data_IF_594715386755
#
_entry.id   IF_594715386755
#
_cell.length_a   1.000
_cell.length_b   1.000
_cell.length_c   1.000
_cell.angle_alpha   90.00
_cell.angle_beta   90.00
_cell.angle_gamma   90.00
#
_symmetry.space_group_name_H-M   'P 1'
#
loop_
_entity.id
_entity.type
_entity.pdbx_description
1 polymer ?
#
# COMPACT_ATOMS: atom_id res chain seq x y z
N UNK A 1 8.24 7.28 45.43
CA UNK A 1 7.62 6.05 45.16
C UNK A 1 6.29 5.68 44.11
N UNK A 2 6.39 4.99 43.12
CA UNK A 2 5.40 4.53 42.62
C UNK A 2 5.79 4.94 40.68
N UNK A 3 6.64 4.57 40.43
CA UNK A 3 6.82 4.21 38.85
C UNK A 3 6.82 2.88 38.89
N UNK A 4 7.00 1.94 39.25
CA UNK A 4 6.95 0.58 39.76
C UNK A 4 5.64 -0.61 39.78
N UNK A 5 4.60 -0.20 39.88
CA UNK A 5 3.36 -0.79 40.12
C UNK A 5 2.89 -0.79 38.69
N UNK A 6 2.72 0.13 37.61
CA UNK A 6 1.96 0.10 36.51
C UNK A 6 2.93 -0.87 35.55
N UNK A 7 3.86 -1.95 35.53
CA UNK A 7 4.74 -2.82 34.09
C UNK A 7 3.94 -4.08 34.99
N UNK A 8 3.36 -4.68 36.10
CA UNK A 8 2.81 -5.65 36.37
C UNK A 8 1.63 -6.37 35.97
N UNK A 9 0.90 -5.71 35.46
CA UNK A 9 -0.57 -6.35 35.32
C UNK A 9 -0.76 -6.44 34.02
N UNK A 10 -0.06 -6.00 32.83
CA UNK A 10 -0.03 -6.16 31.52
C UNK A 10 0.90 -7.37 30.82
N UNK A 11 1.96 -7.96 31.64
CA UNK A 11 2.35 -9.68 31.46
C UNK A 11 1.96 -10.18 31.84
N UNK A 12 1.00 -10.88 32.50
CA UNK A 12 -0.15 -12.20 32.33
C UNK A 12 -0.39 -12.11 31.17
N UNK A 13 -1.90 -10.99 30.44
CA UNK A 13 -2.30 -11.54 29.43
C UNK A 13 -1.53 -11.73 27.88
N UNK A 14 -0.47 -11.55 27.77
CA UNK A 14 0.58 -11.95 26.60
C UNK A 14 1.11 -13.37 27.01
N UNK A 15 1.05 -13.93 27.75
CA UNK A 15 1.90 -15.30 27.44
C UNK A 15 0.50 -16.51 27.07
N UNK A 16 -1.21 -16.19 27.21
CA UNK A 16 -1.99 -17.05 26.52
C UNK A 16 -2.41 -16.86 25.12
N UNK A 17 -1.46 -16.32 24.11
CA UNK A 17 -1.87 -16.11 22.84
C UNK A 17 -0.88 -16.83 21.93
N UNK A 18 -0.78 -17.83 22.32
CA UNK A 18 0.10 -18.85 21.50
C UNK A 18 -1.00 -19.71 20.41
N UNK A 19 -1.03 -19.92 18.74
CA UNK A 19 -1.33 -20.82 18.04
C UNK A 19 -2.76 -20.87 18.17
N UNK A 20 -3.14 -19.91 17.09
CA UNK A 20 -4.66 -20.26 15.94
C UNK A 20 -4.54 -19.24 15.04
N UNK A 21 -3.78 -20.19 13.76
CA UNK A 21 -3.47 -19.49 12.80
C UNK A 21 -5.09 -19.23 11.91
N UNK A 22 -5.53 -18.01 11.46
CA UNK A 22 -7.19 -17.63 10.96
C UNK A 22 -6.47 -17.28 9.90
N UNK A 23 -6.60 -18.26 8.82
CA UNK A 23 -7.06 -18.03 7.58
C UNK A 23 -8.28 -17.45 6.95
N UNK A 24 -9.04 -16.67 6.22
CA UNK A 24 -10.29 -16.06 6.15
C UNK A 24 -9.93 -15.10 4.78
N UNK A 25 -10.26 -16.28 3.75
CA UNK A 25 -10.25 -15.74 2.40
C UNK A 25 -11.46 -14.83 2.66
N UNK A 26 -11.67 -13.34 1.71
CA UNK A 26 -12.87 -12.66 2.19
C UNK A 26 -13.53 -12.48 0.41
N UNK A 27 -14.36 -13.21 0.77
CA UNK A 27 -15.67 -12.76 -0.88
C UNK A 27 -16.98 -12.46 -0.31
N UNK A 28 -17.83 -11.57 -1.00
CA UNK A 28 -18.46 -10.59 0.27
C UNK A 28 -19.64 -11.49 -0.71
N UNK A 29 -20.80 -11.47 0.17
CA UNK A 29 -22.17 -10.97 -0.14
C UNK A 29 -22.59 -9.90 0.23
N UNK A 30 -23.14 -8.61 -0.31
CA UNK A 30 -24.08 -7.45 0.45
C UNK A 30 -25.47 -8.22 0.96
N UNK A 31 -25.65 -8.40 2.35
CA UNK A 31 -27.41 -8.56 2.63
C UNK A 31 -27.39 -7.35 3.21
N UNK A 32 -27.98 -6.41 3.26
CA UNK A 32 -29.40 -5.39 3.60
C UNK A 32 -29.94 -6.27 4.21
N UNK A 33 -29.98 -6.11 5.97
CA UNK A 33 -31.15 -6.10 6.29
C UNK A 33 -31.31 -4.93 7.22
N UNK A 34 -32.12 -3.93 7.22
CA UNK A 34 -33.05 -2.94 8.07
C UNK A 34 -33.57 -3.65 9.42
N UNK A 35 -32.98 -3.22 10.55
CA UNK A 35 -33.20 -3.15 11.95
C UNK A 35 -32.23 -3.15 13.02
N UNK A 36 -32.50 -1.45 12.53
CA UNK A 36 -31.66 -0.99 13.68
C UNK A 36 -32.66 0.31 13.79
N UNK A 37 -33.51 0.18 14.34
CA UNK A 37 -34.63 1.51 14.89
C UNK A 37 -35.62 0.02 16.30
N UNK A 38 -35.38 -0.84 16.64
CA UNK A 38 -36.20 -1.77 17.66
C UNK A 38 -35.56 -1.79 18.91
N UNK A 39 -33.98 -1.94 19.21
CA UNK A 39 -33.38 -1.45 20.21
C UNK A 39 -33.87 -1.06 21.47
N UNK A 40 -35.03 -0.44 21.47
CA UNK A 40 -35.57 0.31 22.58
C UNK A 40 -36.91 0.38 22.93
N UNK A 41 -37.61 -0.51 23.27
CA UNK A 41 -38.70 -0.62 23.65
C UNK A 41 -39.16 -2.10 23.68
N UNK A 42 -38.96 -3.10 24.96
CA UNK A 42 -39.48 -4.00 25.42
C UNK A 42 -39.74 -3.95 26.65
N UNK A 43 -41.13 -4.19 26.85
CA UNK A 43 -41.60 -3.95 28.08
C UNK A 43 -41.05 -5.33 28.62
N UNK A 44 -41.17 -5.39 30.10
CA UNK A 44 -40.66 -6.41 31.21
C UNK A 44 -42.26 -7.32 31.66
N UNK A 45 -42.10 -8.94 31.51
CA UNK A 45 -42.92 -9.27 31.54
C UNK A 45 -42.77 -9.65 33.37
N UNK A 46 -44.33 -10.11 33.69
CA UNK A 46 -43.87 -9.78 35.49
C UNK A 46 -43.10 -11.11 36.20
N UNK A 47 -42.65 -10.59 37.53
CA UNK A 47 -41.88 -11.19 38.50
C UNK A 47 -42.75 -12.51 39.29
N UNK A 48 -41.86 -13.90 38.86
CA UNK A 48 -42.05 -15.06 39.95
C UNK A 48 -40.61 -15.73 39.33
N UNK A 49 -39.80 -16.07 40.39
CA UNK A 49 -39.37 -17.45 40.57
C UNK A 49 -38.02 -18.19 39.96
N UNK A 50 -37.33 -16.77 39.60
CA UNK A 50 -35.83 -17.92 39.08
C UNK A 50 -34.44 -16.83 39.21
N UNK A 51 -34.18 -16.69 40.21
CA UNK A 51 -33.04 -15.57 40.78
C UNK A 51 -31.81 -15.83 39.99
N UNK A 52 -31.40 -17.08 39.66
CA UNK A 52 -30.02 -17.57 39.72
C UNK A 52 -29.47 -17.56 37.95
N UNK A 53 -30.65 -18.40 37.38
CA UNK A 53 -30.29 -18.60 36.22
C UNK A 53 -30.30 -18.00 34.52
N UNK A 54 -31.46 -17.15 35.05
CA UNK A 54 -31.75 -15.72 33.96
C UNK A 54 -30.76 -14.86 33.85
N UNK A 55 -30.04 -14.33 35.10
CA UNK A 55 -28.55 -13.67 35.21
C UNK A 55 -27.25 -14.14 34.63
N UNK A 56 -26.98 -15.35 34.54
CA UNK A 56 -25.94 -16.13 33.88
C UNK A 56 -26.26 -16.32 32.02
N UNK A 57 -27.56 -16.51 32.15
CA UNK A 57 -27.93 -16.15 30.47
C UNK A 57 -27.64 -15.13 30.16
N UNK A 58 -28.53 -13.65 30.82
CA UNK A 58 -28.90 -12.10 29.99
C UNK A 58 -26.79 -11.95 30.28
N UNK A 59 -25.94 -12.20 31.23
CA UNK A 59 -24.94 -11.59 30.98
C UNK A 59 -24.13 -12.50 29.89
N UNK A 60 -24.15 -13.68 29.78
CA UNK A 60 -23.60 -14.33 28.59
C UNK A 60 -24.30 -14.15 26.73
N UNK A 61 -25.88 -13.08 26.43
CA UNK A 61 -26.22 -12.98 25.70
C UNK A 61 -25.62 -11.48 25.48
N UNK A 62 -25.57 -10.44 26.53
CA UNK A 62 -25.14 -9.04 26.61
C UNK A 62 -23.73 -9.38 25.93
N UNK A 63 -23.01 -9.71 26.41
CA UNK A 63 -21.58 -10.47 26.35
C UNK A 63 -21.58 -10.55 24.77
N UNK A 64 -22.16 -11.68 24.19
CA UNK A 64 -22.24 -11.63 22.51
C UNK A 64 -22.74 -10.75 21.93
N UNK A 65 -23.68 -10.14 21.86
CA UNK A 65 -24.44 -8.88 21.59
C UNK A 65 -23.37 -7.74 21.10
N UNK A 66 -22.54 -7.49 22.49
CA UNK A 66 -21.42 -6.90 22.46
C UNK A 66 -20.61 -6.83 21.60
N UNK A 67 -19.98 -8.25 21.56
CA UNK A 67 -18.91 -8.68 20.47
C UNK A 67 -19.37 -8.78 19.01
N UNK A 68 -20.66 -9.08 18.83
CA UNK A 68 -21.27 -9.21 17.44
C UNK A 68 -21.02 -7.30 16.91
N UNK A 69 -22.08 -6.70 17.57
CA UNK A 69 -21.89 -5.17 17.51
C UNK A 69 -20.28 -4.13 16.85
N UNK A 70 -19.34 -4.75 18.33
CA UNK A 70 -18.16 -4.52 17.77
C UNK A 70 -17.42 -4.99 16.92
N UNK A 71 -17.79 -6.25 16.62
CA UNK A 71 -17.27 -6.95 15.37
C UNK A 71 -17.87 -6.24 14.10
N UNK A 72 -18.50 -6.20 13.54
CA UNK A 72 -19.43 -5.78 12.76
C UNK A 72 -18.98 -4.15 12.73
N UNK A 73 -18.95 -3.53 13.46
CA UNK A 73 -18.83 -2.00 13.46
C UNK A 73 -17.37 -1.72 12.56
N UNK A 74 -16.43 -2.92 13.32
CA UNK A 74 -14.92 -3.20 13.09
C UNK A 74 -14.64 -3.47 11.48
N UNK A 75 -15.55 -4.45 11.00
CA UNK A 75 -15.52 -4.84 9.74
C UNK A 75 -16.15 -3.75 8.70
N UNK A 76 -17.06 -2.81 9.14
CA UNK A 76 -17.87 -2.32 8.33
C UNK A 76 -17.33 -0.70 8.46
N UNK A 77 -16.71 0.04 9.30
CA UNK A 77 -16.84 1.27 8.99
C UNK A 77 -15.12 1.57 9.19
N UNK A 78 -14.57 2.68 8.54
CA UNK A 78 -13.23 2.61 9.20
C UNK A 78 -12.75 3.41 10.68
N UNK A 79 -11.53 4.11 11.09
CA UNK A 79 -11.99 4.03 12.81
C UNK A 79 -12.20 6.03 12.27
N UNK A 80 -11.99 6.60 11.52
CA UNK A 80 -12.56 8.01 11.06
C UNK A 80 -13.57 8.09 11.15
N UNK A 81 -14.51 7.30 10.18
CA UNK A 81 -15.95 7.51 10.25
C UNK A 81 -16.53 7.05 11.12
N UNK A 82 -15.75 6.08 12.38
CA UNK A 82 -16.48 6.07 13.42
C UNK A 82 -16.69 6.83 14.60
N UNK A 83 -15.21 7.45 14.84
CA UNK A 83 -14.72 8.74 15.08
C UNK A 83 -15.84 10.14 14.61
N UNK A 84 -16.24 10.26 13.44
CA UNK A 84 -16.87 11.43 13.03
C UNK A 84 -18.78 11.13 13.36
N UNK A 85 -19.17 9.99 13.21
CA UNK A 85 -20.62 9.16 13.64
C UNK A 85 -20.80 9.46 15.19
N UNK A 86 -19.67 9.38 16.26
CA UNK A 86 -19.40 9.73 16.83
C UNK A 86 -19.29 10.71 18.23
N UNK A 87 -19.06 11.40 17.52
CA UNK A 87 -18.34 12.60 17.63
C UNK A 87 -19.89 13.35 18.54
N UNK A 88 -20.95 13.67 17.89
CA UNK A 88 -22.16 14.14 18.40
C UNK A 88 -22.76 13.59 19.95
N UNK A 89 -22.81 12.19 19.66
CA UNK A 89 -23.23 11.53 20.94
C UNK A 89 -22.26 11.61 22.10
N UNK A 90 -20.65 11.83 21.67
CA UNK A 90 -19.81 11.87 23.00
C UNK A 90 -19.73 13.23 23.71
N UNK A 91 -20.05 14.53 22.45
CA UNK A 91 -20.73 15.56 22.23
C UNK A 91 -21.94 16.12 23.67
N UNK A 92 -22.89 15.13 23.28
CA UNK A 92 -23.95 15.00 24.32
C UNK A 92 -23.87 14.58 25.42
N UNK A 93 -22.87 13.53 25.68
CA UNK A 93 -22.67 12.87 26.93
C UNK A 93 -21.96 14.14 28.02
N UNK A 94 -21.17 14.99 27.44
CA UNK A 94 -20.56 15.89 28.15
C UNK A 94 -21.74 17.07 28.81
N UNK A 95 -22.77 17.10 28.36
CA UNK A 95 -23.92 17.95 28.77
C UNK A 95 -24.93 17.67 29.59
N UNK A 96 -24.30 18.69 30.76
CA UNK A 96 -25.25 18.75 32.31
C UNK A 96 -26.72 18.95 32.05
N UNK A 97 -26.91 17.84 32.44
CA UNK A 97 -29.22 17.64 32.64
C UNK A 97 -29.31 18.53 33.88
N UNK A 98 -29.88 19.64 33.16
CA UNK A 98 -30.82 20.69 34.34
C UNK A 98 -31.16 20.05 35.32
N UNK A 99 -30.81 21.12 36.64
CA UNK A 99 -31.36 20.34 37.69
C UNK A 99 -32.48 20.95 38.17
N UNK A 100 -33.32 20.47 38.17
CA UNK A 100 -35.27 20.79 39.09
C UNK A 100 -34.83 21.40 40.57
N UNK A 101 -34.01 21.21 41.30
CA UNK A 101 -33.86 21.02 42.60
C UNK A 101 -34.27 20.08 43.48
N UNK A 102 -35.30 19.11 43.08
CA UNK A 102 -36.15 18.21 43.89
C UNK A 102 -35.14 17.38 44.21
N UNK A 103 -35.42 16.19 45.20
CA UNK A 103 -34.42 15.16 45.63
C UNK A 103 -34.18 14.03 44.63
N UNK A 104 -35.78 14.32 44.09
CA UNK A 104 -36.54 12.90 42.72
C UNK A 104 -35.60 13.44 41.30
N UNK A 105 -35.73 14.54 41.06
CA UNK A 105 -34.70 15.10 40.08
C UNK A 105 -33.59 15.00 40.28
N UNK A 106 -32.96 15.38 40.98
CA UNK A 106 -31.48 14.62 41.26
C UNK A 106 -30.93 13.27 41.51
N UNK A 107 -31.84 12.45 41.43
CA UNK A 107 -31.78 10.98 41.69
C UNK A 107 -31.46 10.75 39.93
N UNK A 108 -32.92 11.13 39.29
CA UNK A 108 -33.04 10.83 38.18
C UNK A 108 -32.06 11.22 37.07
N UNK A 109 -31.88 12.73 37.02
CA UNK A 109 -30.46 13.13 36.34
C UNK A 109 -28.92 12.29 36.66
N UNK A 110 -28.60 12.19 37.49
CA UNK A 110 -27.82 11.55 38.25
C UNK A 110 -27.76 9.79 37.02
N UNK A 111 -28.87 9.44 37.13
CA UNK A 111 -28.84 8.04 36.41
C UNK A 111 -29.19 8.33 35.27
N UNK A 112 -29.41 9.51 34.60
CA UNK A 112 -29.32 9.81 32.93
C UNK A 112 -28.08 9.87 32.63
N UNK A 113 -27.21 10.83 33.36
CA UNK A 113 -25.97 11.16 33.22
C UNK A 113 -24.98 9.97 33.06
N UNK A 114 -25.37 8.83 34.23
CA UNK A 114 -24.39 7.90 34.48
C UNK A 114 -24.56 7.08 33.26
N UNK A 115 -26.06 7.13 32.69
CA UNK A 115 -26.48 6.48 31.18
C UNK A 115 -26.29 6.92 29.82
N UNK A 116 -25.80 7.88 29.56
CA UNK A 116 -25.17 8.72 28.84
C UNK A 116 -23.53 8.67 28.71
N UNK A 117 -22.83 9.07 30.15
CA UNK A 117 -21.32 9.39 30.24
C UNK A 117 -21.05 7.63 30.30
N UNK A 118 -21.58 6.27 30.91
CA UNK A 118 -20.75 5.57 30.16
C UNK A 118 -20.64 4.98 28.68
N UNK A 119 -21.70 4.57 28.02
CA UNK A 119 -21.48 4.16 26.79
C UNK A 119 -20.74 5.24 25.50
N UNK A 120 -20.64 6.48 25.97
CA UNK A 120 -19.73 7.12 25.55
C UNK A 120 -17.89 7.24 26.03
N UNK A 121 -18.21 6.66 27.56
CA UNK A 121 -16.56 6.71 27.80
C UNK A 121 -16.27 5.14 26.94
N UNK A 122 -16.99 4.19 27.11
CA UNK A 122 -16.57 2.92 26.06
C UNK A 122 -16.72 2.29 25.06
N UNK A 123 -17.07 3.85 24.43
CA UNK A 123 -17.18 4.55 22.82
C UNK A 123 -15.56 4.59 22.22
N UNK A 124 -15.15 5.84 23.11
CA UNK A 124 -13.98 6.62 23.64
C UNK A 124 -12.63 4.95 23.65
N UNK A 125 -13.10 4.38 24.91
CA UNK A 125 -12.02 2.95 24.60
C UNK A 125 -11.99 2.39 23.77
N UNK A 126 -12.78 2.34 23.45
CA UNK A 126 -13.13 1.07 21.83
C UNK A 126 -12.40 2.12 20.70
N UNK A 127 -12.71 3.28 20.54
CA UNK A 127 -12.09 4.30 19.34
C UNK A 127 -10.77 4.00 19.67
N UNK A 128 -9.75 4.98 20.56
CA UNK A 128 -8.94 4.18 21.20
C UNK A 128 -7.46 3.12 21.15
N UNK A 129 -8.67 2.34 21.42
CA UNK A 129 -8.22 0.45 21.75
C UNK A 129 -7.87 0.19 20.10
N UNK A 130 -8.72 0.73 19.46
CA UNK A 130 -8.90 0.72 17.78
C UNK A 130 -7.71 1.10 17.01
N UNK A 131 -7.75 2.58 17.22
CA UNK A 131 -6.56 3.14 16.93
C UNK A 131 -4.80 2.84 16.91
N UNK A 132 -4.90 2.53 18.25
CA UNK A 132 -3.37 1.46 19.09
C UNK A 132 -3.28 0.17 17.64
N UNK A 133 -4.34 -0.76 17.89
CA UNK A 133 -3.78 -1.86 17.04
C UNK A 133 -3.92 -1.40 15.36
N UNK A 134 -4.26 -0.58 15.32
CA UNK A 134 -4.62 0.11 13.37
C UNK A 134 -3.16 0.76 13.50
N UNK A 135 -2.47 1.46 14.42
CA UNK A 135 -1.08 2.33 14.23
C UNK A 135 -0.34 0.82 14.61
N UNK A 136 -0.38 0.10 15.50
CA UNK A 136 0.56 -1.81 15.38
C UNK A 136 0.79 -2.13 13.97
N UNK A 137 -0.62 -2.33 13.23
CA UNK A 137 -0.57 -2.93 11.93
C UNK A 137 -0.09 -2.26 11.14
N UNK A 138 -0.30 -0.75 10.79
CA UNK A 138 0.23 0.10 9.97
C UNK A 138 1.48 -0.06 9.75
N UNK A 139 2.26 -0.35 11.24
CA UNK A 139 3.69 -0.37 10.77
C UNK A 139 4.63 -1.28 10.61
N UNK A 140 3.43 -2.69 9.93
CA UNK A 140 3.75 -3.69 9.06
C UNK A 140 3.22 -3.77 7.65
N UNK A 141 1.91 -2.60 7.24
CA UNK A 141 1.70 -2.64 6.10
C UNK A 141 1.82 -1.55 5.14
N UNK A 142 2.10 -0.73 5.92
CA UNK A 142 2.14 0.74 5.36
C UNK A 142 3.77 0.66 4.86
N UNK A 143 4.52 1.42 3.69
CA UNK A 143 5.74 2.10 3.55
C UNK A 143 6.41 2.46 4.94
N UNK A 144 7.58 2.60 5.01
CA UNK A 144 8.48 2.73 6.12
C UNK A 144 8.15 5.07 6.20
N UNK A 145 7.82 5.60 5.55
CA UNK A 145 7.69 6.46 4.81
C UNK A 145 6.52 7.44 4.35
N UNK A 146 5.44 8.11 4.22
CA UNK A 146 5.22 8.77 3.38
C UNK A 146 5.92 9.31 1.99
N UNK A 147 7.16 9.92 2.70
CA UNK A 147 8.01 10.25 1.60
C UNK A 147 8.83 9.65 1.13
N UNK A 148 9.29 8.28 0.43
CA UNK A 148 10.29 7.33 0.04
C UNK A 148 11.89 7.98 -0.03
N UNK A 149 11.52 9.18 -0.81
CA UNK A 149 12.90 9.82 -1.88
C UNK A 149 12.89 11.28 -1.30
N UNK A 150 14.04 11.53 -1.17
CA UNK A 150 14.27 13.45 -0.33
C UNK A 150 13.91 14.29 -2.12
N UNK A 151 13.81 15.48 -1.34
CA UNK A 151 12.89 16.03 -2.20
C UNK A 151 14.11 16.59 -3.02
N UNK A 152 13.74 16.75 -4.56
CA UNK A 152 14.58 17.03 -5.61
C UNK A 152 15.52 18.44 -5.34
N UNK A 153 16.69 18.55 -5.98
CA UNK A 153 17.77 19.72 -5.85
C UNK A 153 17.15 20.57 -6.97
N UNK A 154 16.70 22.05 -6.49
CA UNK A 154 16.09 22.56 -7.80
C UNK A 154 16.83 22.52 -9.53
N UNK A 155 17.51 22.34 -9.67
CA UNK A 155 18.30 22.44 -10.92
C UNK A 155 18.04 20.64 -11.50
N UNK A 156 17.57 19.85 -10.79
CA UNK A 156 17.32 18.24 -11.32
C UNK A 156 15.58 17.79 -11.46
N UNK A 157 14.85 19.62 -10.73
CA UNK A 157 13.73 19.91 -11.06
C UNK A 157 12.94 19.32 -12.48
N UNK A 158 12.66 18.13 -12.99
CA UNK A 158 12.20 17.41 -14.01
C UNK A 158 13.14 16.26 -14.92
N UNK A 159 14.27 15.87 -13.96
CA UNK A 159 13.95 14.64 -14.43
C UNK A 159 13.57 13.88 -14.22
N UNK A 160 13.42 12.69 -15.27
CA UNK A 160 12.89 11.15 -15.30
C UNK A 160 13.09 10.58 -14.06
N UNK A 161 12.20 9.81 -13.63
CA UNK A 161 12.72 8.83 -12.17
C UNK A 161 12.59 7.39 -13.24
N UNK A 162 13.75 6.69 -13.18
CA UNK A 162 13.20 5.33 -13.25
C UNK A 162 13.70 4.35 -12.12
N UNK A 163 12.20 3.87 -11.96
CA UNK A 163 12.42 2.81 -11.13
C UNK A 163 12.56 1.55 -11.44
N UNK A 164 13.55 0.82 -10.73
CA UNK A 164 13.74 -0.35 -11.51
C UNK A 164 13.84 -1.61 -10.13
N UNK A 165 12.69 -2.97 -10.76
CA UNK A 165 13.07 -3.79 -9.34
C UNK A 165 14.15 -4.54 -9.34
N UNK A 166 14.35 -5.45 -8.57
CA UNK A 166 15.63 -6.23 -8.63
C UNK A 166 15.76 -7.35 -9.03
N UNK A 167 14.79 -8.00 -8.24
CA UNK A 167 14.94 -9.76 -8.92
C UNK A 167 13.92 -10.16 -9.93
N UNK A 168 14.23 -10.67 -10.76
CA UNK A 168 13.82 -11.74 -12.01
C UNK A 168 14.04 -9.96 -13.21
N UNK A 169 14.78 -9.07 -12.51
CA UNK A 169 14.61 -7.89 -13.98
C UNK A 169 15.93 -7.51 -14.46
N UNK A 170 16.85 -7.02 -13.00
CA UNK A 170 18.27 -6.87 -13.21
C UNK A 170 19.03 -8.32 -12.38
N UNK A 171 18.65 -8.93 -11.83
CA UNK A 171 19.76 -9.91 -11.26
C UNK A 171 18.76 -11.00 -11.17
N UNK A 172 19.40 -12.64 -10.64
CA UNK A 172 18.37 -13.64 -10.48
C UNK A 172 18.98 -14.48 -9.73
N UNK A 173 18.35 -14.68 -8.65
CA UNK A 173 19.24 -15.61 -7.45
C UNK A 173 18.28 -17.01 -7.43
N UNK A 174 18.89 -18.03 -7.45
CA UNK A 174 18.41 -19.64 -7.64
C UNK A 174 19.31 -20.22 -6.32
N UNK A 175 18.73 -21.24 -5.80
CA UNK A 175 18.96 -21.73 -4.64
C UNK A 175 19.17 -23.46 -5.56
N UNK A 176 20.43 -23.93 -4.87
CA UNK A 176 20.70 -25.79 -5.55
C UNK A 176 21.29 -26.36 -4.32
N UNK A 177 21.39 -27.35 -4.10
CA UNK A 177 21.44 -28.55 -3.23
C UNK A 177 23.49 -28.66 -3.02
N UNK A 178 23.50 -28.20 -4.68
CA UNK A 178 25.14 -28.93 -4.92
C UNK A 178 26.00 -27.34 -4.21
N UNK A 179 25.40 -26.10 -4.35
CA UNK A 179 26.26 -24.98 -4.58
C UNK A 179 25.66 -23.51 -3.43
N UNK A 180 24.35 -24.34 -2.93
CA UNK A 180 23.16 -23.39 -2.12
C UNK A 180 22.76 -21.68 -3.15
N UNK A 181 22.79 -20.98 -2.37
CA UNK A 181 22.18 -19.63 -3.36
C UNK A 181 23.38 -18.98 -4.24
N UNK A 182 23.12 -18.87 -5.14
CA UNK A 182 23.85 -18.11 -6.37
C UNK A 182 23.00 -16.91 -6.62
N UNK A 183 23.78 -15.84 -7.02
CA UNK A 183 23.04 -14.67 -7.75
C UNK A 183 23.77 -14.11 -9.32
N UNK A 184 22.76 -14.35 -10.11
CA UNK A 184 23.46 -14.08 -11.68
C UNK A 184 22.95 -12.52 -11.49
N UNK A 185 24.09 -11.77 -12.61
CA UNK A 185 23.27 -10.73 -12.90
C UNK A 185 22.95 -10.50 -14.75
N UNK A 186 22.23 -9.97 -15.01
CA UNK A 186 21.47 -10.12 -16.45
C UNK A 186 22.41 -9.65 -17.42
N UNK A 187 22.50 -10.72 -18.78
CA UNK A 187 23.13 -9.85 -19.71
C UNK A 187 22.87 -8.24 -20.07
N UNK A 188 23.85 -7.30 -20.21
CA UNK A 188 23.29 -6.22 -20.48
C UNK A 188 23.50 -4.84 -19.14
N UNK A 189 22.92 -5.47 -17.88
CA UNK A 189 22.66 -4.44 -16.98
C UNK A 189 24.21 -3.83 -16.44
N UNK A 190 25.06 -3.80 -16.62
CA UNK A 190 26.72 -3.12 -16.67
C UNK A 190 26.00 -2.04 -17.80
N UNK A 191 25.94 -1.89 -19.15
CA UNK A 191 25.60 -1.10 -19.98
C UNK A 191 24.77 -0.20 -19.53
N UNK A 192 23.42 -0.83 -19.74
CA UNK A 192 22.06 -0.53 -19.15
C UNK A 192 22.13 0.78 -17.86
N UNK A 193 22.46 0.56 -16.82
CA UNK A 193 22.89 1.43 -15.48
C UNK A 193 23.65 2.50 -16.24
N UNK A 194 24.63 2.13 -17.64
CA UNK A 194 25.66 3.07 -17.19
C UNK A 194 25.18 4.60 -18.06
N UNK A 195 24.60 4.02 -19.60
CA UNK A 195 23.63 4.64 -19.85
C UNK A 195 22.53 5.33 -19.43
N UNK A 196 21.44 4.69 -18.93
CA UNK A 196 20.49 5.44 -18.43
C UNK A 196 20.67 6.01 -16.88
N UNK A 197 21.64 6.05 -16.65
CA UNK A 197 21.72 6.99 -15.35
C UNK A 197 22.26 8.29 -15.44
N UNK A 198 22.61 8.91 -17.54
CA UNK A 198 22.72 10.16 -18.03
C UNK A 198 21.56 10.86 -18.50
N UNK A 199 20.47 9.55 -18.06
CA UNK A 199 19.04 10.52 -18.67
C UNK A 199 18.17 10.79 -17.53
N UNK A 200 18.36 9.68 -16.36
CA UNK A 200 17.27 8.83 -15.49
C UNK A 200 18.09 9.64 -14.15
N UNK A 201 17.03 9.62 -13.05
CA UNK A 201 17.20 9.45 -11.70
C UNK A 201 17.19 7.62 -11.45
N UNK A 202 18.03 6.99 -11.40
CA UNK A 202 17.67 5.26 -11.33
C UNK A 202 17.42 5.24 -9.39
N UNK A 203 16.54 4.23 -9.59
CA UNK A 203 16.23 4.02 -7.98
C UNK A 203 15.89 2.63 -8.25
N UNK A 204 16.36 1.65 -7.41
CA UNK A 204 16.06 0.23 -7.57
C UNK A 204 14.92 0.57 -5.98
N UNK A 205 13.59 -0.65 -6.32
CA UNK A 205 13.02 -0.71 -5.35
C UNK A 205 12.97 -2.18 -5.77
N UNK A 206 12.54 -3.07 -4.38
CA UNK A 206 12.48 -4.39 -4.23
C UNK A 206 11.57 -4.58 -3.20
N UNK A 207 11.12 -5.82 -3.26
CA UNK A 207 10.04 -6.13 -2.20
C UNK A 207 11.07 -7.26 -1.41
N UNK A 208 12.36 -7.32 -1.43
CA UNK A 208 13.64 -7.80 -0.54
C UNK A 208 14.00 -7.02 0.48
N UNK A 209 14.01 -7.99 1.36
CA UNK A 209 14.78 -7.07 2.97
C UNK A 209 16.17 -6.48 2.57
N UNK A 210 16.39 -5.50 3.17
CA UNK A 210 17.56 -4.91 2.76
C UNK A 210 18.60 -5.35 3.38
N UNK A 211 18.70 -6.08 3.82
CA UNK A 211 19.80 -7.32 3.86
C UNK A 211 20.31 -8.02 3.13
N UNK A 212 19.61 -7.96 1.67
CA UNK A 212 19.93 -8.38 0.48
C UNK A 212 19.86 -7.65 -0.36
N UNK A 213 18.82 -6.75 -0.11
CA UNK A 213 19.12 -5.57 -1.49
C UNK A 213 19.95 -4.68 -1.13
N UNK A 214 21.05 -4.50 -0.23
CA UNK A 214 21.76 -3.49 0.04
C UNK A 214 23.87 -3.99 -0.64
N UNK A 215 24.07 -5.16 -0.14
CA UNK A 215 25.19 -5.74 -0.45
C UNK A 215 24.51 -6.30 -2.14
N UNK A 216 23.54 -6.75 -2.43
CA UNK A 216 23.02 -6.97 -4.23
C UNK A 216 23.37 -5.86 -4.81
N UNK A 217 22.96 -4.82 -4.87
CA UNK A 217 23.37 -3.54 -5.26
C UNK A 217 24.55 -2.86 -5.34
N UNK A 218 25.29 -2.90 -4.19
CA UNK A 218 26.64 -2.48 -4.18
C UNK A 218 27.92 -3.81 -4.88
N UNK A 219 27.38 -4.80 -5.27
CA UNK A 219 28.18 -5.48 -6.29
C UNK A 219 27.55 -5.17 -7.36
N UNK A 220 26.65 -5.29 -7.69
CA UNK A 220 25.87 -4.73 -9.31
C UNK A 220 26.11 -3.61 -9.74
N UNK A 221 27.01 -2.51 -8.96
CA UNK A 221 26.83 -1.30 -9.33
C UNK A 221 27.97 -0.64 -8.70
N UNK A 222 29.39 -0.64 -8.52
CA UNK A 222 30.51 -0.83 -8.80
C UNK A 222 30.85 1.17 -8.67
N UNK A 223 29.91 1.41 -9.84
CA UNK A 223 30.06 3.00 -10.43
C UNK A 223 29.41 4.10 -9.27
N UNK A 224 27.90 3.44 -8.77
CA UNK A 224 27.08 3.74 -7.89
C UNK A 224 26.12 5.01 -8.76
N UNK A 225 25.90 4.01 -10.10
CA UNK A 225 24.41 4.92 -10.79
C UNK A 225 23.45 4.61 -10.27
N UNK A 226 23.18 3.82 -9.46
CA UNK A 226 21.74 3.73 -8.59
C UNK A 226 21.90 4.79 -7.69
N UNK A 227 21.38 5.88 -7.58
CA UNK A 227 20.52 6.98 -6.97
C UNK A 227 20.28 6.39 -5.40
N UNK A 228 19.21 6.21 -5.86
CA UNK A 228 18.36 5.45 -4.21
C UNK A 228 17.92 4.26 -4.00
N UNK A 229 18.03 3.27 -3.31
CA UNK A 229 17.85 2.45 -2.77
C UNK A 229 16.60 1.49 -2.06
N UNK A 230 15.91 0.97 -2.26
CA UNK A 230 14.22 1.04 -1.63
C UNK A 230 13.97 -0.33 -1.86
N UNK A 231 13.82 -0.92 0.09
CA UNK A 231 13.55 -2.40 0.14
C UNK A 231 12.15 -2.43 0.22
N UNK A 232 11.43 -4.11 1.12
CA UNK A 232 10.44 -4.31 1.69
C UNK A 232 9.92 -3.46 2.59
N UNK A 233 10.41 -2.78 3.60
CA UNK A 233 10.33 -1.66 4.20
C UNK A 233 9.47 0.04 3.80
N UNK A 234 9.94 -0.06 2.57
CA UNK A 234 9.11 1.21 1.54
C UNK A 234 8.04 0.34 1.13
N UNK A 235 7.76 -1.37 0.65
CA UNK A 235 6.41 -1.25 -0.04
C UNK A 235 5.55 -1.60 1.02
N UNK A 236 3.97 -1.24 0.10
CA UNK A 236 2.86 -1.35 1.20
C UNK A 236 2.40 -2.97 0.96
N UNK A 237 2.20 -3.96 1.63
CA UNK A 237 1.72 -4.83 1.92
C UNK A 237 -0.05 -5.34 2.17
N UNK A 238 -0.56 -5.83 1.35
CA UNK A 238 -1.93 -5.66 0.91
C UNK A 238 -1.95 -7.03 0.29
N UNK A 239 -3.44 -7.76 0.25
CA UNK A 239 -3.71 -8.85 0.33
C UNK A 239 -2.53 -9.97 0.00
N UNK A 240 -1.42 -10.19 1.29
CA UNK A 240 -0.55 -11.18 1.42
C UNK A 240 0.58 -10.73 0.13
N UNK A 241 0.55 -9.31 -0.54
CA UNK A 241 1.59 -9.23 -1.73
C UNK A 241 1.65 -7.53 -1.57
N UNK A 242 3.56 -8.11 -1.37
CA UNK A 242 4.25 -6.18 -1.44
C UNK A 242 3.85 -5.73 -2.77
N UNK A 243 3.40 -4.94 -2.32
CA UNK A 243 3.13 -3.43 -3.68
C UNK A 243 4.07 -2.46 -3.44
N UNK A 244 4.13 -2.03 -4.60
CA UNK A 244 5.16 -0.66 -4.97
C UNK A 244 4.48 0.14 -4.83
N UNK A 245 4.30 1.48 -4.19
CA UNK A 245 3.37 2.44 -4.10
C UNK A 245 4.23 3.89 -5.04
N UNK A 246 4.31 4.22 -5.81
CA UNK A 246 4.83 4.77 -6.85
C UNK A 246 4.72 6.27 -6.30
N UNK A 247 3.74 7.12 -6.04
CA UNK A 247 2.40 7.92 -5.58
C UNK A 247 3.80 8.30 -4.21
N UNK A 248 4.53 7.59 -3.19
CA UNK A 248 4.91 7.86 -2.02
C UNK A 248 6.42 8.03 -2.63
N UNK A 249 6.83 8.21 -3.92
CA UNK A 249 8.21 8.21 -3.92
C UNK A 249 8.53 9.84 -4.12
N UNK A 250 7.73 10.71 -3.92
CA UNK A 250 7.77 12.43 -3.89
C UNK A 250 8.59 12.57 -5.05
N UNK A 251 8.27 12.22 -6.26
CA UNK A 251 8.16 12.46 -7.54
C UNK A 251 7.14 13.11 -8.52
N UNK A 252 7.02 13.12 -9.79
CA UNK A 252 5.91 13.78 -10.45
C UNK A 252 5.44 12.57 -11.12
N UNK A 253 4.09 12.10 -10.85
CA UNK A 253 3.89 10.87 -11.36
C UNK A 253 3.54 10.75 -12.97
N UNK A 254 3.70 11.80 -14.17
CA UNK A 254 3.59 12.10 -15.06
C UNK A 254 5.06 12.10 -15.75
N UNK A 255 6.75 11.72 -15.16
CA UNK A 255 7.70 11.38 -14.88
C UNK A 255 8.59 10.53 -14.29
N UNK A 256 7.22 9.05 -14.10
CA UNK A 256 7.99 8.37 -13.36
C UNK A 256 7.79 6.82 -13.74
N UNK A 257 9.29 5.84 -14.18
CA UNK A 257 8.65 4.79 -14.76
C UNK A 257 9.02 3.51 -13.94
N UNK A 258 8.38 2.38 -13.68
CA UNK A 258 8.43 1.46 -13.32
C UNK A 258 8.68 0.12 -14.28
N UNK A 259 9.92 -0.12 -14.28
CA UNK A 259 10.50 -1.26 -14.92
C UNK A 259 10.95 -2.51 -13.91
N UNK A 260 10.10 -3.38 -14.92
CA UNK A 260 10.28 -4.75 -14.11
C UNK A 260 9.67 -5.81 -14.75
N UNK A 261 9.72 -7.26 -14.19
CA UNK A 261 9.33 -8.53 -15.13
C UNK A 261 8.25 -8.98 -14.09
N UNK A 262 7.71 -8.05 -13.23
CA UNK A 262 6.06 -8.59 -12.51
C UNK A 262 5.63 -7.09 -12.65
N UNK A 263 6.51 -6.00 -13.43
CA UNK A 263 5.52 -4.46 -13.04
C UNK A 263 4.09 -4.26 -12.93
N UNK A 264 3.29 -4.91 -13.66
CA UNK A 264 1.69 -5.20 -13.56
C UNK A 264 0.94 -5.76 -12.51
N UNK A 265 2.02 -6.53 -11.95
CA UNK A 265 0.99 -7.61 -10.81
C UNK A 265 1.80 -6.84 -9.64
N UNK A 266 2.86 -5.43 -9.30
CA UNK A 266 3.58 -5.39 -8.09
C UNK A 266 3.60 -3.98 -8.08
N UNK A 267 3.46 -3.59 -8.35
CA UNK A 267 2.67 -1.62 -8.48
C UNK A 267 1.44 -1.60 -8.33
N UNK A 268 1.25 -0.04 -7.91
CA UNK A 268 -0.54 0.17 -7.81
C UNK A 268 -0.83 1.00 -8.82
N UNK A 269 0.19 1.28 -9.16
CA UNK A 269 0.69 2.73 -10.47
C UNK A 269 0.78 1.88 -11.64
N UNK A 270 -0.12 1.13 -12.55
CA UNK A 270 0.05 0.42 -13.82
C UNK A 270 0.03 1.09 -15.30
N UNK A 271 -0.50 2.33 -15.12
CA UNK A 271 0.02 3.39 -16.06
C UNK A 271 1.35 3.84 -16.04
N UNK A 272 2.14 3.26 -15.13
CA UNK A 272 3.70 3.69 -14.84
C UNK A 272 4.36 2.98 -15.12
N UNK A 273 3.83 1.54 -15.43
CA UNK A 273 4.53 0.39 -15.63
C UNK A 273 5.34 0.23 -17.12
N UNK A 274 6.25 -0.32 -17.31
CA UNK A 274 6.82 -0.68 -18.43
C UNK A 274 7.22 -2.03 -18.14
N UNK A 275 6.44 -2.93 -18.96
CA UNK A 275 6.70 -4.62 -18.40
C UNK A 275 7.80 -5.00 -19.43
N UNK A 276 8.56 -5.75 -18.87
CA UNK A 276 9.51 -6.60 -19.56
C UNK A 276 9.89 -7.87 -19.51
N UNK A 277 10.32 -8.91 -20.39
CA UNK A 277 10.37 -10.37 -19.68
C UNK A 277 10.87 -10.54 -18.55
N UNK A 278 10.42 -11.38 -17.30
CA UNK A 278 11.09 -11.89 -16.63
C UNK A 278 12.21 -12.79 -17.02
N UNK A 279 13.62 -12.47 -15.89
CA UNK A 279 14.47 -13.05 -16.23
C UNK A 279 15.25 -14.55 -15.61
N UNK A 280 15.06 -15.19 -15.77
CA UNK A 280 15.42 -16.73 -15.34
C UNK A 280 16.84 -17.59 -15.35
N UNK A 281 17.61 -16.61 -16.02
CA UNK A 281 19.17 -17.10 -15.79
C UNK A 281 19.32 -17.48 -17.06
N UNK A 282 18.82 -17.00 -18.25
CA UNK A 282 19.22 -17.50 -19.89
C UNK A 282 20.08 -16.17 -20.00
N UNK A 283 21.21 -16.55 -20.77
CA UNK A 283 22.78 -15.95 -21.42
C UNK A 283 22.32 -15.24 -22.45
N UNK A 284 21.69 -15.45 -23.49
CA UNK A 284 21.33 -14.93 -24.45
C UNK A 284 20.21 -14.24 -24.76
N UNK A 285 19.67 -13.68 -23.37
CA UNK A 285 18.90 -12.60 -23.01
C UNK A 285 19.37 -11.78 -23.47
N UNK A 286 18.26 -10.17 -23.74
CA UNK A 286 19.02 -8.95 -24.70
C UNK A 286 18.03 -7.81 -24.08
N UNK A 287 17.00 -8.10 -23.14
CA UNK A 287 15.94 -7.56 -23.14
C UNK A 287 16.13 -5.94 -22.60
N UNK A 288 17.11 -6.05 -21.44
CA UNK A 288 17.57 -4.82 -21.47
C UNK A 288 17.95 -3.95 -21.51
N UNK A 289 19.02 -4.18 -22.96
CA UNK A 289 19.70 -3.94 -24.32
C UNK A 289 18.59 -3.55 -25.46
N UNK A 290 17.45 -4.16 -25.71
CA UNK A 290 16.55 -3.56 -26.14
C UNK A 290 15.43 -2.66 -26.01
N UNK A 291 15.35 -2.33 -24.69
CA UNK A 291 14.07 -1.20 -24.25
C UNK A 291 15.14 0.00 -24.05
N UNK A 292 16.57 -0.21 -24.15
CA UNK A 292 17.49 1.18 -24.00
C UNK A 292 16.70 2.35 -25.14
N UNK A 293 17.12 1.93 -26.05
CA UNK A 293 16.19 2.93 -27.35
C UNK A 293 14.72 3.48 -27.30
N UNK A 294 14.06 2.69 -26.50
CA UNK A 294 12.81 3.82 -26.27
C UNK A 294 12.91 4.36 -24.91
N UNK A 295 13.50 3.77 -23.97
CA UNK A 295 13.66 4.50 -22.74
C UNK A 295 14.85 6.32 -22.93
N UNK A 296 15.65 5.89 -23.79
CA UNK A 296 16.41 7.03 -24.15
C UNK A 296 15.50 8.24 -25.12
N UNK A 297 14.57 7.23 -25.99
CA UNK A 297 13.70 8.17 -26.78
C UNK A 297 12.75 9.48 -25.89
N UNK A 298 12.20 8.56 -25.12
CA UNK A 298 11.27 9.14 -23.86
C UNK A 298 12.46 10.57 -22.57
N UNK A 299 13.30 9.69 -22.70
CA UNK A 299 13.96 10.98 -21.98
C UNK A 299 14.71 12.13 -22.95
N UNK A 300 14.52 11.97 -24.26
CA UNK A 300 15.25 13.18 -25.38
C UNK A 300 14.20 14.05 -25.31
N UNK A 301 12.64 13.59 -26.18
CA UNK A 301 11.56 14.14 -26.34
C UNK A 301 10.51 14.82 -25.46
N UNK A 302 11.24 14.33 -24.20
CA UNK A 302 10.51 14.79 -22.81
C UNK A 302 9.02 15.21 -23.22
N UNK A 303 8.22 13.72 -22.94
CA UNK A 303 6.61 13.88 -23.31
C UNK A 303 6.40 14.88 -22.39
N UNK A 304 4.87 16.12 -21.65
CA UNK A 304 4.64 16.78 -20.80
C UNK A 304 4.54 15.03 -19.75
N UNK A 305 3.29 14.08 -20.36
CA UNK A 305 2.89 13.23 -19.45
C UNK A 305 3.59 11.72 -20.46
N UNK A 306 4.15 11.12 -19.66
CA UNK A 306 4.38 9.10 -20.11
C UNK A 306 3.75 8.21 -20.19
N UNK A 307 2.63 8.70 -19.43
CA UNK A 307 1.24 7.47 -19.19
C UNK A 307 0.86 7.29 -20.16
N UNK A 308 0.16 8.52 -21.27
CA UNK A 308 -0.11 8.16 -22.62
C UNK A 308 0.85 7.44 -23.53
N UNK A 309 2.18 7.59 -23.33
CA UNK A 309 3.10 7.07 -24.15
C UNK A 309 3.32 5.60 -24.25
N UNK A 310 3.47 5.48 -22.81
CA UNK A 310 3.23 3.78 -22.33
C UNK A 310 2.09 3.34 -22.57
N UNK A 311 0.61 3.65 -22.83
CA UNK A 311 -0.59 3.37 -23.14
C UNK A 311 -0.59 3.02 -24.50
N UNK A 312 0.54 3.62 -25.37
CA UNK A 312 -0.12 3.27 -26.73
C UNK A 312 0.89 1.76 -27.39
N UNK A 313 1.12 1.50 -26.07
CA UNK A 313 2.04 0.29 -26.11
C UNK A 313 1.31 -1.05 -25.42
N UNK A 314 0.24 -0.71 -25.17
CA UNK A 314 -0.51 -1.50 -23.83
C UNK A 314 -0.65 -2.96 -24.61
N UNK A 315 -0.46 -3.87 -24.23
CA UNK A 315 -0.59 -5.48 -24.77
C UNK A 315 0.51 -5.72 -25.81
N UNK A 316 1.38 -5.12 -25.78
CA UNK A 316 2.76 -5.70 -27.15
C UNK A 316 4.10 -5.08 -25.88
N UNK A 317 4.95 -6.23 -26.90
CA UNK A 317 6.38 -5.43 -26.07
C UNK A 317 6.78 -4.84 -26.43
N UNK A 318 7.30 -3.33 -25.73
CA UNK A 318 7.72 -1.97 -25.87
C UNK A 318 8.57 -2.20 -26.55
N UNK A 319 10.00 -3.21 -26.34
CA UNK A 319 11.13 -3.13 -27.02
C UNK A 319 11.05 -3.23 -28.44
N UNK A 320 10.42 -4.36 -28.88
CA UNK A 320 9.89 -4.99 -30.21
C UNK A 320 9.38 -3.58 -30.97
N UNK A 321 8.34 -3.23 -30.26
CA UNK A 321 7.37 -2.40 -30.94
C UNK A 321 8.16 -1.22 -31.50
N UNK A 322 9.00 -0.50 -30.59
CA UNK A 322 9.57 0.27 -30.83
C UNK A 322 10.73 0.95 -31.60
N UNK A 323 11.09 -0.57 -32.05
CA UNK A 323 12.24 -0.87 -33.45
C UNK A 323 11.34 -0.57 -34.46
N UNK A 324 9.94 -1.39 -34.74
CA UNK A 324 9.51 -1.79 -35.68
C UNK A 324 8.70 -0.39 -35.61
N UNK A 325 8.53 0.55 -34.98
CA UNK A 325 7.63 1.86 -35.57
C UNK A 325 9.20 3.00 -36.04
N UNK A 326 9.71 3.04 -35.54
CA UNK A 326 11.29 3.19 -35.53
C UNK A 326 11.39 3.59 -36.93
N UNK A 327 11.62 1.64 -37.43
CA UNK A 327 12.31 1.61 -38.93
C UNK A 327 11.49 2.49 -39.52
N UNK A 328 9.71 2.25 -39.10
CA UNK A 328 8.42 2.69 -40.37
C UNK A 328 9.04 4.36 -40.42
N UNK A 329 9.16 4.54 -39.25
CA UNK A 329 9.08 6.11 -39.83
C UNK A 329 10.33 6.32 -40.77
N UNK A 330 11.35 6.24 -40.16
CA UNK A 330 12.90 6.48 -40.98
C UNK A 330 12.46 5.55 -42.38
N UNK A 331 11.39 4.85 -43.07
CA UNK A 331 11.34 4.51 -44.39
C UNK A 331 10.44 5.58 -44.81
N UNK A 332 9.42 6.31 -44.02
CA UNK A 332 8.49 7.23 -44.47
C UNK A 332 9.14 8.75 -44.92
N UNK A 333 10.35 8.63 -43.71
CA UNK A 333 11.43 10.17 -44.36
C UNK A 333 11.84 9.63 -45.19
N UNK A 334 12.35 8.87 -45.39
CA UNK A 334 13.14 8.57 -46.82
C UNK A 334 12.18 8.83 -47.76
N UNK A 335 11.41 8.07 -47.85
CA UNK A 335 10.40 7.91 -49.28
C UNK A 335 9.80 9.54 -49.35
N UNK A 336 9.54 10.39 -48.46
CA UNK A 336 9.45 11.84 -48.63
C UNK A 336 10.75 12.45 -49.18
N UNK A 337 11.91 11.97 -48.96
CA UNK A 337 13.31 12.70 -49.04
C UNK A 337 13.33 12.69 -50.52
N UNK A 338 13.40 11.61 -51.11
CA UNK A 338 13.23 11.01 -52.62
C UNK A 338 12.15 11.65 -53.57
N UNK A 339 11.03 12.03 -52.76
CA UNK A 339 9.98 12.18 -53.59
C UNK A 339 10.02 13.93 -54.18
N UNK A 340 10.93 14.32 -52.61
CA UNK A 340 10.95 15.83 -52.88
C UNK A 340 12.34 15.84 -53.69
N UNK A 341 13.45 15.52 -53.64
CA UNK A 341 14.81 15.20 -54.59
C UNK A 341 13.84 15.29 -56.15
N UNK A 342 12.99 14.10 -56.07
CA UNK A 342 12.79 13.51 -57.96
C UNK A 342 11.57 14.98 -58.52
N UNK A 343 10.90 15.70 -57.62
CA UNK A 343 10.56 16.59 -58.17
C UNK A 343 11.25 18.29 -57.87
N UNK A 344 12.13 18.18 -57.09
CA UNK A 344 13.46 19.33 -57.70
C UNK A 344 14.39 18.81 -58.93
N UNK A 345 13.92 17.01 -59.71
CA UNK A 345 14.85 16.88 -60.46
C UNK A 345 13.96 17.30 -61.84
N UNK A 346 12.67 17.96 -61.74
CA UNK A 346 11.26 17.61 -62.50
C UNK A 346 11.07 19.19 -63.14
N UNK A 347 11.92 20.25 -62.06
CA UNK A 347 11.28 21.74 -62.60
C UNK A 347 13.13 22.02 -63.58
#
# INVERSE_FOLDING_TARGET
>A
MSAIVRARLLASVSKRFSRRNFSATVNAPKQQMEASSAAFDEELPPRSGVGMRLLKYGVFASVAGIFGTTGYATYAYSVDEIEEKTKAYRASANVAVQDDGTILGKYQAKIYSAAAAVPAKLLEVYIDGRRSIEEHVRGFTEPSSDKLLPDLHPMEQGAFTLVLDLNETLIYSDWKRDRGWRTFKRPGVDAFLEHLAKFYELVVYSDQLSMYVDPSVERLDPNHYIRFKLSRSATKYQNQKHYRDLSMLNRDPSRVLYLSGNALETSLQPENCVPIKQWKGETEDTELLDIIPFLEYVATHRPNDIRPVIASYKGRDIAKEFIERSKEVQKKLQEQKQQQQGRLWRR
#
